data_IF_215912357095
#
_entry.id   IF_215912357095
#
_cell.length_a   1.000
_cell.length_b   1.000
_cell.length_c   1.000
_cell.angle_alpha   90.00
_cell.angle_beta   90.00
_cell.angle_gamma   90.00
#
_symmetry.space_group_name_H-M   'P 1'
#
loop_
_entity.id
_entity.type
_entity.pdbx_description
1 polymer ?
#
# COMPACT_ATOMS: atom_id res chain seq x y z
N UNK A 1 19.50 -30.63 35.31
CA UNK A 1 19.04 -29.83 35.57
C UNK A 1 19.06 -29.70 37.22
N UNK A 2 19.50 -28.32 38.45
CA UNK A 2 19.66 -28.26 39.42
C UNK A 2 18.50 -28.05 39.88
N UNK A 3 18.32 -29.15 41.20
CA UNK A 3 16.60 -29.43 41.97
C UNK A 3 17.06 -27.87 42.65
N UNK A 4 15.39 -27.27 42.56
CA UNK A 4 15.13 -25.97 42.96
C UNK A 4 15.32 -26.54 44.46
N UNK A 5 16.26 -25.64 45.34
CA UNK A 5 16.71 -25.47 46.82
C UNK A 5 15.04 -25.16 47.88
N UNK A 6 14.68 -25.93 48.26
CA UNK A 6 13.41 -25.30 49.51
C UNK A 6 14.09 -24.90 51.03
N UNK A 7 14.16 -23.39 50.97
CA UNK A 7 14.02 -22.61 52.10
C UNK A 7 13.21 -22.69 53.08
N UNK A 8 13.23 -23.11 54.50
CA UNK A 8 12.50 -22.91 55.90
C UNK A 8 12.31 -21.31 55.82
N UNK A 9 11.13 -20.67 56.28
CA UNK A 9 10.86 -19.02 56.84
C UNK A 9 10.56 -19.18 57.86
N UNK A 10 10.98 -18.14 58.93
CA UNK A 10 11.14 -17.47 60.01
C UNK A 10 9.11 -18.23 60.53
N UNK A 11 7.92 -17.74 59.31
CA UNK A 11 6.63 -17.94 59.56
C UNK A 11 6.29 -20.12 59.60
N UNK A 12 7.27 -20.46 59.43
CA UNK A 12 7.09 -21.99 59.59
C UNK A 12 7.04 -22.82 58.22
N UNK A 13 6.85 -21.89 57.25
CA UNK A 13 6.27 -22.45 55.66
C UNK A 13 7.15 -22.26 54.78
N UNK A 14 7.60 -23.36 54.14
CA UNK A 14 8.86 -23.19 53.16
C UNK A 14 8.94 -22.51 51.68
N UNK A 15 9.97 -22.12 51.23
CA UNK A 15 9.57 -20.82 50.10
C UNK A 15 11.02 -22.19 49.21
N UNK A 16 10.52 -21.85 47.70
CA UNK A 16 11.46 -22.38 46.66
C UNK A 16 11.47 -21.09 45.80
N UNK A 17 12.33 -20.84 45.09
CA UNK A 17 12.55 -19.89 44.17
C UNK A 17 12.88 -20.29 42.80
N UNK A 18 12.43 -20.16 41.62
CA UNK A 18 13.00 -20.74 40.84
C UNK A 18 13.15 -19.68 39.60
N UNK A 19 13.74 -19.37 38.51
CA UNK A 19 14.33 -18.39 37.58
C UNK A 19 13.89 -19.20 36.19
N UNK A 20 13.21 -18.22 35.71
CA UNK A 20 12.38 -18.94 34.06
C UNK A 20 12.43 -18.19 32.89
N UNK A 21 13.08 -17.68 31.79
CA UNK A 21 13.59 -16.72 31.36
C UNK A 21 13.70 -15.55 31.71
N UNK A 22 14.22 -15.16 33.28
CA UNK A 22 15.03 -13.55 33.43
C UNK A 22 14.40 -13.39 34.64
N UNK A 23 12.57 -14.09 34.52
CA UNK A 23 11.96 -13.72 35.93
C UNK A 23 11.80 -15.04 36.89
N UNK A 24 12.11 -14.21 38.09
CA UNK A 24 11.89 -14.83 39.24
C UNK A 24 11.04 -15.16 39.74
N UNK A 25 10.53 -16.58 40.02
CA UNK A 25 8.99 -16.92 40.62
C UNK A 25 9.67 -17.63 42.77
N UNK A 26 8.22 -16.93 42.82
CA UNK A 26 8.19 -17.53 44.73
C UNK A 26 7.59 -18.49 44.83
N UNK A 27 7.28 -19.52 45.15
CA UNK A 27 7.10 -20.67 45.56
C UNK A 27 6.42 -21.04 47.37
N UNK A 28 5.64 -20.80 47.76
CA UNK A 28 5.66 -21.00 49.03
C UNK A 28 4.29 -21.69 49.54
N UNK A 29 4.50 -22.36 50.63
CA UNK A 29 3.55 -23.55 50.86
C UNK A 29 3.91 -24.16 52.50
N UNK A 30 3.06 -24.88 53.29
CA UNK A 30 3.30 -25.11 54.48
C UNK A 30 4.07 -26.42 54.67
N UNK A 31 4.42 -26.91 53.47
CA UNK A 31 5.98 -28.44 53.18
C UNK A 31 6.60 -28.06 52.29
N UNK A 32 7.80 -28.73 52.69
CA UNK A 32 9.15 -28.06 51.80
C UNK A 32 8.40 -29.49 50.15
N UNK A 33 7.95 -30.56 50.45
CA UNK A 33 7.36 -31.18 49.16
C UNK A 33 6.69 -30.34 48.13
N UNK A 34 5.14 -29.77 48.76
CA UNK A 34 4.47 -29.10 48.42
C UNK A 34 4.76 -27.39 47.65
N UNK A 35 6.02 -27.21 48.37
CA UNK A 35 6.35 -25.91 47.70
C UNK A 35 7.33 -26.40 46.73
N UNK A 36 8.24 -27.50 46.61
CA UNK A 36 8.46 -28.23 45.53
C UNK A 36 8.04 -28.18 44.27
N UNK A 37 6.87 -29.03 44.61
CA UNK A 37 5.71 -29.69 43.67
C UNK A 37 4.89 -28.22 43.11
N UNK A 38 4.92 -26.90 43.92
CA UNK A 38 4.14 -25.77 43.17
C UNK A 38 5.28 -25.29 42.05
N UNK A 39 6.50 -25.41 42.72
CA UNK A 39 7.60 -24.69 41.88
C UNK A 39 7.75 -25.59 40.72
N UNK A 40 8.01 -27.02 40.58
CA UNK A 40 7.76 -27.79 39.27
C UNK A 40 6.49 -27.77 38.64
N UNK A 41 5.48 -27.45 38.96
CA UNK A 41 3.91 -26.88 37.83
C UNK A 41 4.23 -25.70 37.38
N UNK A 42 4.99 -24.64 38.15
CA UNK A 42 5.42 -23.78 37.69
C UNK A 42 5.71 -23.57 36.04
N UNK A 43 7.28 -24.32 36.35
CA UNK A 43 8.16 -24.89 35.77
C UNK A 43 7.33 -25.66 34.48
N UNK A 44 7.08 -26.98 34.65
CA UNK A 44 6.02 -27.35 33.96
C UNK A 44 4.76 -26.66 32.97
N UNK A 45 4.37 -25.58 33.93
CA UNK A 45 2.96 -24.80 33.26
C UNK A 45 3.74 -23.58 32.02
N UNK A 46 4.95 -23.41 32.66
CA UNK A 46 5.67 -22.23 31.61
C UNK A 46 6.98 -23.20 30.46
N UNK A 47 6.72 -24.45 30.44
CA UNK A 47 7.41 -25.32 29.85
C UNK A 47 6.23 -26.31 28.66
N UNK A 48 4.91 -25.97 29.21
CA UNK A 48 3.81 -26.37 28.59
C UNK A 48 2.98 -25.21 27.66
N UNK A 49 3.90 -23.85 28.05
CA UNK A 49 3.21 -22.91 27.43
C UNK A 49 4.96 -22.93 25.95
N UNK A 50 5.22 -24.14 25.92
CA UNK A 50 6.00 -23.86 24.43
C UNK A 50 5.32 -23.68 23.75
N UNK A 51 5.66 -22.45 22.98
CA UNK A 51 5.35 -21.71 22.25
C UNK A 51 4.65 -22.56 21.28
N UNK A 52 3.26 -23.95 20.44
CA UNK A 52 3.18 -23.96 19.71
C UNK A 52 4.19 -23.83 18.40
N UNK A 53 4.92 -24.81 17.82
CA UNK A 53 6.00 -24.69 16.90
C UNK A 53 5.57 -24.03 15.46
N UNK A 54 5.81 -22.78 15.78
CA UNK A 54 5.06 -21.51 14.44
C UNK A 54 5.94 -21.87 13.68
N UNK A 55 5.70 -22.36 12.30
CA UNK A 55 6.19 -21.99 10.68
C UNK A 55 6.09 -20.63 9.96
N UNK A 56 6.89 -20.14 9.34
CA UNK A 56 6.57 -18.96 8.72
C UNK A 56 5.89 -18.73 7.89
N UNK A 57 5.20 -20.16 7.12
CA UNK A 57 3.32 -20.04 6.81
C UNK A 57 2.41 -19.55 7.61
N UNK A 58 2.51 -20.34 8.65
CA UNK A 58 1.61 -20.02 9.61
C UNK A 58 1.61 -18.75 10.57
N UNK A 59 2.69 -18.39 10.92
CA UNK A 59 3.19 -17.12 11.57
C UNK A 59 2.63 -15.47 10.21
N UNK A 60 2.43 -16.03 9.02
CA UNK A 60 1.96 -15.16 7.84
C UNK A 60 0.85 -15.62 8.27
N UNK A 61 -0.07 -16.46 7.73
CA UNK A 61 -1.52 -16.50 8.14
C UNK A 61 -2.01 -15.92 9.49
N UNK A 62 -1.42 -15.97 10.28
CA UNK A 62 -1.84 -15.92 11.65
C UNK A 62 -1.62 -14.25 11.94
N UNK A 63 -0.43 -13.55 11.35
CA UNK A 63 -0.29 -12.09 10.66
C UNK A 63 -1.61 -11.18 9.79
N UNK A 64 -1.87 -12.01 9.27
CA UNK A 64 -2.35 -11.02 8.06
C UNK A 64 -4.17 -11.47 9.04
N UNK A 65 -4.44 -12.35 9.87
CA UNK A 65 -5.44 -12.83 10.64
C UNK A 65 -5.80 -11.34 11.28
N UNK A 66 -4.46 -11.69 12.06
CA UNK A 66 -4.80 -10.46 13.59
C UNK A 66 -4.67 -8.68 13.01
N UNK A 67 -3.74 -9.04 11.77
CA UNK A 67 -4.33 -7.43 10.59
C UNK A 67 -5.11 -7.02 10.23
N UNK A 68 -6.19 -7.90 9.66
CA UNK A 68 -7.56 -7.75 9.31
C UNK A 68 -8.38 -6.95 10.21
N UNK A 69 -8.73 -5.83 9.05
CA UNK A 69 -9.67 -4.98 10.41
C UNK A 69 -8.29 -3.69 10.49
N UNK A 70 -7.28 -3.85 10.73
CA UNK A 70 -6.55 -2.99 10.95
C UNK A 70 -5.68 -2.08 10.08
N UNK A 71 -5.03 -3.42 8.63
CA UNK A 71 -4.49 -2.42 7.84
C UNK A 71 -5.31 -2.53 6.73
N UNK A 72 -5.04 -1.45 5.69
CA UNK A 72 -5.94 -1.87 4.31
C UNK A 72 -6.42 -3.02 3.34
N UNK A 73 -7.54 -3.15 3.30
CA UNK A 73 -8.37 -4.55 2.47
C UNK A 73 -7.25 -4.77 1.02
N UNK A 74 -6.64 -3.51 0.32
CA UNK A 74 -5.57 -3.53 -0.23
C UNK A 74 -4.40 -4.38 0.54
N UNK A 75 -4.28 -4.04 1.27
CA UNK A 75 -2.99 -4.55 1.65
C UNK A 75 -2.78 -6.22 2.59
N UNK A 76 -3.96 -6.28 2.69
CA UNK A 76 -4.28 -7.55 3.09
C UNK A 76 -4.64 -8.91 2.37
N UNK A 77 -5.07 -8.05 1.28
CA UNK A 77 -4.99 -8.89 -0.18
C UNK A 77 -3.50 -8.95 -0.81
N UNK A 78 -3.11 -8.22 -0.70
CA UNK A 78 -1.44 -7.99 -1.26
C UNK A 78 -0.72 -9.27 0.00
N UNK A 79 -0.71 -9.30 1.35
CA UNK A 79 -0.08 -10.44 2.05
C UNK A 79 -0.59 -11.56 1.57
N UNK A 80 -2.17 -11.77 1.80
CA UNK A 80 -2.35 -13.48 0.90
C UNK A 80 -2.10 -13.84 -0.32
N UNK A 81 -2.27 -12.97 -1.29
CA UNK A 81 -1.19 -13.39 -3.13
C UNK A 81 0.48 -13.50 -2.26
N UNK A 82 1.46 -12.50 -1.55
CA UNK A 82 2.32 -13.01 -1.25
C UNK A 82 2.42 -14.27 -0.55
N UNK A 83 1.40 -14.46 0.30
CA UNK A 83 1.65 -15.83 1.38
C UNK A 83 1.61 -17.17 0.52
N UNK A 84 0.80 -16.66 -0.69
CA UNK A 84 0.51 -18.22 -1.87
C UNK A 84 1.17 -18.17 -2.85
N UNK A 85 2.03 -16.94 -3.05
CA UNK A 85 2.85 -17.27 -4.53
C UNK A 85 4.57 -17.03 -4.96
N UNK A 86 5.09 -16.56 -3.18
CA UNK A 86 6.26 -16.04 -2.95
C UNK A 86 6.54 -16.54 -1.92
N UNK A 87 7.97 -17.35 -1.75
CA UNK A 87 8.95 -17.58 -0.60
C UNK A 87 8.63 -18.95 -0.12
N UNK A 88 8.13 -19.60 -1.09
CA UNK A 88 7.32 -20.75 -0.98
C UNK A 88 8.34 -21.88 0.12
N UNK A 89 9.85 -22.15 -0.27
CA UNK A 89 10.74 -22.42 -0.03
C UNK A 89 10.71 -22.60 1.20
N UNK A 90 10.19 -21.17 2.73
CA UNK A 90 10.17 -20.72 3.80
C UNK A 90 9.30 -21.07 4.60
N UNK A 91 7.90 -21.63 3.89
CA UNK A 91 6.46 -21.73 4.36
C UNK A 91 6.91 -22.70 5.37
N UNK A 92 7.45 -23.96 5.28
CA UNK A 92 7.51 -24.93 6.55
C UNK A 92 8.57 -24.93 7.20
N UNK A 93 9.39 -24.06 7.73
CA UNK A 93 10.40 -24.06 7.77
C UNK A 93 9.94 -23.27 9.48
N UNK A 94 10.32 -23.89 10.81
CA UNK A 94 10.08 -23.61 11.90
C UNK A 94 10.85 -21.83 12.06
N UNK A 95 9.74 -21.24 12.70
CA UNK A 95 10.47 -19.77 13.13
C UNK A 95 11.91 -20.15 13.69
N UNK A 96 12.25 -20.56 14.85
CA UNK A 96 13.05 -21.42 15.31
C UNK A 96 14.34 -21.79 14.87
N UNK A 97 14.23 -22.65 13.66
CA UNK A 97 15.47 -22.90 12.60
C UNK A 97 15.45 -21.66 11.76
N UNK A 98 14.35 -20.79 11.12
CA UNK A 98 14.85 -20.25 10.15
C UNK A 98 16.33 -19.59 10.36
N UNK A 99 17.12 -19.48 8.98
CA UNK A 99 18.81 -18.58 8.97
C UNK A 99 18.59 -17.51 8.18
N UNK A 100 19.59 -17.03 8.11
CA UNK A 100 19.94 -15.87 6.99
C UNK A 100 19.54 -16.60 5.78
N UNK A 101 20.33 -17.83 5.59
CA UNK A 101 21.10 -18.34 4.68
C UNK A 101 19.45 -18.74 3.37
N UNK A 102 18.48 -19.69 4.27
CA UNK A 102 17.54 -19.74 3.97
C UNK A 102 16.99 -18.25 3.09
N UNK A 103 16.66 -17.57 4.01
CA UNK A 103 15.92 -16.09 3.61
C UNK A 103 16.65 -15.75 2.17
N UNK A 104 18.14 -15.88 2.06
CA UNK A 104 18.66 -15.42 0.87
C UNK A 104 18.35 -15.51 -0.15
N UNK A 105 18.60 -17.30 0.39
CA UNK A 105 18.23 -17.87 -1.04
C UNK A 105 16.84 -18.37 -1.62
N UNK A 106 15.82 -18.04 -0.39
CA UNK A 106 14.97 -17.84 -0.91
C UNK A 106 14.35 -16.67 -2.41
N UNK A 107 15.13 -15.61 -1.88
CA UNK A 107 15.08 -14.01 -2.25
C UNK A 107 16.16 -14.58 -4.06
N UNK A 108 16.58 -15.39 -3.59
CA UNK A 108 17.63 -15.56 -4.86
C UNK A 108 17.26 -16.24 -5.67
N UNK A 109 16.22 -17.23 -5.44
CA UNK A 109 15.32 -18.33 -6.22
C UNK A 109 13.99 -17.02 -6.84
N UNK A 110 13.68 -16.25 -6.13
CA UNK A 110 12.23 -15.48 -6.80
C UNK A 110 13.15 -14.43 -8.09
N UNK A 111 14.34 -14.17 -7.32
CA UNK A 111 15.15 -13.20 -8.46
C UNK A 111 15.18 -13.97 -10.05
N UNK A 112 16.07 -15.20 -9.90
CA UNK A 112 16.41 -15.93 -10.74
C UNK A 112 15.10 -16.36 -11.55
N UNK A 113 13.60 -16.79 -11.12
CA UNK A 113 12.91 -16.95 -12.07
C UNK A 113 12.05 -16.12 -12.42
N UNK A 114 12.83 -14.61 -12.37
CA UNK A 114 12.35 -13.59 -13.51
C UNK A 114 11.16 -12.20 -12.79
N UNK A 115 10.85 -12.66 -11.42
CA UNK A 115 10.17 -11.69 -10.31
C UNK A 115 10.68 -10.06 -10.50
N UNK A 116 9.86 -9.06 -10.45
CA UNK A 116 10.38 -7.88 -10.44
C UNK A 116 10.92 -7.74 -9.13
N UNK A 117 12.20 -6.98 -9.20
CA UNK A 117 12.88 -6.54 -7.99
C UNK A 117 11.40 -5.80 -6.93
N UNK A 118 10.71 -5.34 -8.09
CA UNK A 118 9.83 -4.39 -6.24
C UNK A 118 8.50 -6.03 -5.46
N UNK A 119 8.51 -6.73 -6.98
CA UNK A 119 7.59 -8.14 -6.17
C UNK A 119 8.33 -8.40 -5.21
N UNK A 120 9.77 -9.16 -5.28
CA UNK A 120 10.55 -9.81 -4.32
C UNK A 120 10.81 -8.55 -3.12
N UNK A 121 10.70 -7.59 -3.26
CA UNK A 121 10.92 -6.46 -2.09
C UNK A 121 10.04 -6.58 -1.13
N UNK A 122 8.53 -6.47 -1.75
CA UNK A 122 7.12 -6.84 -1.34
C UNK A 122 7.18 -7.97 -0.87
N UNK A 123 7.20 -9.03 -1.14
CA UNK A 123 7.40 -10.40 -0.52
C UNK A 123 8.68 -10.45 1.01
N UNK A 124 9.93 -9.80 0.33
CA UNK A 124 10.42 -9.68 1.80
C UNK A 124 10.17 -8.67 3.01
N UNK A 125 9.75 -7.87 2.55
CA UNK A 125 9.22 -6.76 3.49
C UNK A 125 7.62 -7.50 4.35
N UNK A 126 7.17 -8.27 3.56
CA UNK A 126 5.73 -9.14 4.75
C UNK A 126 6.71 -10.04 5.68
N UNK A 127 7.76 -10.58 5.26
CA UNK A 127 8.29 -11.67 6.43
C UNK A 127 8.91 -10.89 7.17
N UNK A 128 9.22 -9.70 6.78
CA UNK A 128 10.35 -8.67 7.88
C UNK A 128 9.01 -8.13 9.04
N UNK A 129 8.10 -7.92 7.99
CA UNK A 129 6.50 -7.37 9.22
C UNK A 129 6.37 -9.20 10.25
N UNK A 130 6.36 -9.69 9.79
CA UNK A 130 5.96 -11.21 10.14
C UNK A 130 7.36 -11.44 11.79
N UNK A 131 8.05 -11.40 11.00
CA UNK A 131 9.07 -12.05 11.84
C UNK A 131 9.53 -10.79 13.23
N UNK A 132 9.63 -9.42 12.32
CA UNK A 132 9.20 -8.43 13.88
C UNK A 132 8.44 -8.37 14.88
N UNK A 133 7.13 -8.81 14.20
CA UNK A 133 6.10 -9.92 15.78
C UNK A 133 6.47 -11.16 16.22
N UNK A 134 6.54 -12.21 15.63
CA UNK A 134 6.69 -13.18 15.69
C UNK A 134 7.69 -13.91 16.42
N UNK A 135 9.34 -13.41 15.62
CA UNK A 135 10.67 -13.55 16.06
C UNK A 135 11.47 -12.26 16.37
N UNK A 136 11.01 -11.31 17.39
CA UNK A 136 11.24 -10.08 17.22
C UNK A 136 13.26 -10.05 17.24
N UNK A 137 13.64 -10.90 18.15
CA UNK A 137 15.27 -11.14 18.34
C UNK A 137 15.83 -11.79 17.13
N UNK A 138 14.90 -11.46 15.28
CA UNK A 138 15.74 -12.49 14.60
C UNK A 138 16.08 -10.91 13.48
N UNK A 139 17.15 -10.22 13.86
CA UNK A 139 17.48 -9.41 13.10
C UNK A 139 17.82 -9.99 11.09
N UNK A 140 16.86 -9.10 10.43
CA UNK A 140 16.82 -9.31 9.48
C UNK A 140 18.43 -9.01 8.40
N UNK A 141 19.45 -9.57 7.58
CA UNK A 141 20.15 -9.08 7.24
C UNK A 141 20.12 -10.02 5.35
N UNK A 142 19.45 -9.55 5.07
CA UNK A 142 19.43 -9.69 3.42
C UNK A 142 19.89 -8.89 2.62
N UNK A 143 20.24 -9.63 1.31
CA UNK A 143 20.69 -8.74 0.34
C UNK A 143 19.63 -8.64 -0.36
N UNK A 144 18.80 -7.29 -0.85
CA UNK A 144 17.80 -7.76 -2.02
C UNK A 144 18.15 -6.96 -3.45
N UNK A 145 17.72 -7.33 -4.73
CA UNK A 145 17.44 -6.76 -5.76
C UNK A 145 17.94 -5.30 -5.99
N UNK A 146 18.40 -4.79 -6.65
CA UNK A 146 18.05 -3.37 -7.16
C UNK A 146 16.83 -2.71 -7.56
N UNK A 147 16.79 -1.42 -6.96
CA UNK A 147 15.41 -1.12 -7.20
C UNK A 147 15.22 -0.17 -8.59
N UNK A 148 14.43 -0.52 -9.49
CA UNK A 148 14.62 -0.38 -11.03
C UNK A 148 13.94 1.08 -10.24
N UNK A 149 14.04 2.26 -10.72
CA UNK A 149 13.63 3.11 -10.97
C UNK A 149 12.50 3.09 -12.11
N UNK A 150 11.25 3.23 -11.65
CA UNK A 150 10.63 3.45 -12.65
C UNK A 150 10.00 5.11 -12.76
N UNK A 151 10.62 5.49 -14.08
CA UNK A 151 9.72 6.81 -14.62
C UNK A 151 8.56 6.35 -15.10
N UNK A 152 7.97 7.67 -14.80
CA UNK A 152 6.14 7.85 -15.53
C UNK A 152 6.49 8.34 -16.97
N UNK A 153 5.40 7.67 -17.79
CA UNK A 153 5.21 8.34 -19.00
C UNK A 153 4.72 9.58 -18.89
N UNK A 154 5.13 10.73 -19.64
CA UNK A 154 4.21 12.06 -19.83
C UNK A 154 3.76 11.86 -21.09
N UNK A 155 2.41 12.05 -20.83
CA UNK A 155 1.91 11.69 -22.59
C UNK A 155 2.01 13.48 -23.28
N UNK A 156 2.46 13.36 -24.61
CA UNK A 156 1.99 14.93 -25.14
C UNK A 156 0.55 15.05 -25.53
N UNK A 157 0.06 16.34 -25.79
CA UNK A 157 -1.39 16.27 -25.91
C UNK A 157 -1.51 16.00 -27.09
N UNK A 158 -0.73 15.57 -28.57
CA UNK A 158 -1.34 14.06 -29.33
C UNK A 158 -1.92 13.46 -28.96
N UNK A 159 -0.57 12.63 -28.07
CA UNK A 159 -1.08 11.15 -27.66
C UNK A 159 -2.80 10.84 -27.17
N UNK A 160 -3.07 11.93 -25.45
CA UNK A 160 -3.89 11.99 -25.17
C UNK A 160 -5.14 12.67 -26.06
N UNK A 161 -4.93 13.47 -26.88
CA UNK A 161 -5.86 13.29 -28.45
C UNK A 161 -6.42 12.23 -29.28
N UNK A 162 -5.37 11.66 -29.30
CA UNK A 162 -5.43 10.82 -30.11
C UNK A 162 -6.22 9.29 -29.19
N UNK A 163 -5.46 9.14 -27.89
CA UNK A 163 -6.67 7.78 -27.25
C UNK A 163 -7.84 8.46 -26.43
N UNK A 164 -8.29 9.41 -26.61
CA UNK A 164 -9.37 10.07 -26.59
C UNK A 164 -10.60 10.08 -27.49
N UNK A 165 -10.26 9.99 -28.70
CA UNK A 165 -10.53 10.01 -30.49
C UNK A 165 -10.90 8.30 -30.24
N UNK A 166 -10.50 7.56 -29.40
CA UNK A 166 -10.39 5.88 -29.97
C UNK A 166 -11.56 5.43 -29.02
N UNK A 167 -11.58 6.35 -27.84
CA UNK A 167 -12.65 5.82 -26.69
C UNK A 167 -13.72 6.91 -27.02
N UNK A 168 -13.65 8.10 -27.66
CA UNK A 168 -14.95 8.40 -27.57
C UNK A 168 -15.98 8.28 -27.83
N UNK A 169 -17.32 8.71 -27.27
CA UNK A 169 -18.63 7.53 -27.54
C UNK A 169 -18.60 6.23 -26.94
N UNK A 170 -17.70 5.90 -26.43
CA UNK A 170 -17.65 4.00 -25.49
C UNK A 170 -17.81 4.55 -23.72
N UNK A 171 -17.88 2.93 -23.28
CA UNK A 171 -18.01 3.23 -21.91
C UNK A 171 -16.73 3.60 -20.88
N UNK A 172 -15.94 3.56 -21.89
CA UNK A 172 -14.15 3.79 -21.59
C UNK A 172 -14.14 5.13 -21.45
N UNK A 173 -14.44 6.05 -22.25
CA UNK A 173 -14.69 7.50 -22.41
C UNK A 173 -14.60 8.16 -20.62
N UNK A 174 -15.53 8.30 -20.19
CA UNK A 174 -15.85 9.29 -18.91
C UNK A 174 -14.56 8.54 -18.16
N UNK A 175 -14.02 7.84 -17.85
CA UNK A 175 -13.20 6.63 -16.81
C UNK A 175 -11.50 7.60 -17.59
N UNK A 176 -11.79 7.69 -18.41
CA UNK A 176 -10.46 7.95 -19.08
C UNK A 176 -10.16 9.27 -18.92
N UNK A 177 -11.35 10.46 -19.02
CA UNK A 177 -11.51 11.71 -18.99
C UNK A 177 -11.79 12.16 -17.06
N UNK A 178 -11.82 11.40 -16.29
CA UNK A 178 -11.78 11.67 -15.03
C UNK A 178 -10.31 11.50 -14.43
N UNK A 179 -9.60 10.54 -15.43
CA UNK A 179 -7.77 10.28 -15.01
C UNK A 179 -7.21 11.25 -15.52
N UNK A 180 -7.14 11.38 -16.45
CA UNK A 180 -6.32 12.60 -17.67
C UNK A 180 -7.13 13.88 -17.49
N UNK A 181 -8.08 14.03 -17.45
CA UNK A 181 -8.56 15.86 -16.78
C UNK A 181 -8.46 15.60 -15.50
N UNK A 182 -9.51 15.48 -14.33
CA UNK A 182 -9.53 15.79 -13.21
C UNK A 182 -8.54 15.04 -12.43
N UNK A 183 -7.59 14.50 -13.05
CA UNK A 183 -6.38 13.99 -11.92
C UNK A 183 -6.70 12.91 -11.17
N UNK A 184 -7.81 11.66 -11.56
CA UNK A 184 -8.46 10.94 -10.51
C UNK A 184 -8.07 9.85 -10.46
N UNK A 185 -7.39 8.99 -9.59
CA UNK A 185 -6.92 7.57 -9.44
C UNK A 185 -8.15 6.80 -9.63
N UNK A 186 -7.47 5.64 -10.66
CA UNK A 186 -8.59 4.46 -10.93
C UNK A 186 -9.62 3.90 -9.68
N UNK A 187 -8.96 4.54 -8.45
CA UNK A 187 -10.35 3.60 -7.31
C UNK A 187 -10.89 4.46 -6.53
N UNK A 188 -10.24 6.09 -6.70
CA UNK A 188 -11.43 6.90 -6.93
C UNK A 188 -12.41 7.07 -8.42
N UNK A 189 -12.06 6.88 -9.38
CA UNK A 189 -12.80 7.01 -10.03
C UNK A 189 -14.46 5.66 -10.14
N UNK A 190 -13.50 4.59 -9.72
CA UNK A 190 -14.60 3.30 -9.47
C UNK A 190 -15.60 4.22 -7.96
N UNK A 191 -15.06 4.30 -6.96
CA UNK A 191 -16.14 4.87 -6.43
C UNK A 191 -16.98 6.14 -6.25
N UNK A 192 -17.03 6.76 -7.15
CA UNK A 192 -17.66 7.70 -7.45
C UNK A 192 -19.23 7.13 -7.35
N UNK A 193 -20.02 7.57 -6.81
CA UNK A 193 -21.58 7.71 -6.86
C UNK A 193 -22.22 8.96 -7.19
N UNK A 194 -23.63 8.91 -8.06
CA UNK A 194 -24.39 9.85 -8.39
C UNK A 194 -24.85 11.08 -7.16
N UNK A 195 -25.05 10.73 -5.99
CA UNK A 195 -25.18 11.61 -4.97
C UNK A 195 -23.23 12.16 -4.56
N UNK A 196 -22.72 12.15 -5.34
CA UNK A 196 -21.14 13.04 -5.09
C UNK A 196 -21.08 13.81 -5.81
N UNK A 197 -21.90 13.86 -6.68
CA UNK A 197 -22.49 15.25 -7.38
C UNK A 197 -23.53 15.93 -7.51
N UNK A 198 -22.47 17.40 -7.09
CA UNK A 198 -24.03 18.72 -6.74
C UNK A 198 -23.32 20.24 -7.03
N UNK A 199 -23.97 21.12 -7.47
CA UNK A 199 -24.15 22.30 -8.30
C UNK A 199 -22.38 22.19 -9.05
N UNK A 200 -22.37 21.33 -9.98
CA UNK A 200 -21.42 21.03 -11.20
C UNK A 200 -19.79 21.22 -10.25
N UNK A 201 -20.22 20.21 -9.36
CA UNK A 201 -18.62 20.21 -8.63
C UNK A 201 -19.00 18.61 -8.44
N UNK A 202 -17.72 17.81 -8.08
CA UNK A 202 -17.61 15.93 -7.75
C UNK A 202 -17.07 15.92 -6.24
N UNK A 203 -17.82 15.18 -5.25
CA UNK A 203 -16.82 14.85 -4.34
C UNK A 203 -16.32 13.64 -4.08
N UNK A 204 -15.07 13.87 -3.76
CA UNK A 204 -13.84 12.49 -4.23
C UNK A 204 -13.89 12.24 -2.36
N UNK A 205 -14.41 11.28 -1.93
CA UNK A 205 -14.37 10.71 -0.39
C UNK A 205 -14.58 9.47 -0.37
N UNK A 206 -14.53 8.45 -1.24
CA UNK A 206 -14.36 7.12 -1.73
C UNK A 206 -13.22 6.95 -2.42
N UNK A 207 -13.14 5.26 -2.70
CA UNK A 207 -12.26 4.37 -3.57
C UNK A 207 -12.82 3.00 -3.19
N UNK A 208 -12.82 2.48 -4.34
CA UNK A 208 -13.77 1.42 -4.94
C UNK A 208 -11.90 -0.01 -4.92
N UNK A 209 -11.60 -0.54 -3.55
CA UNK A 209 -10.29 -1.25 -3.94
C UNK A 209 -9.86 -2.78 -3.85
N UNK A 210 -9.57 -3.03 -4.22
CA UNK A 210 -9.45 -5.27 -4.25
C UNK A 210 -9.16 -5.18 -2.51
N UNK A 211 -10.11 -5.95 -2.39
CA UNK A 211 -10.22 -6.43 -0.89
C UNK A 211 -10.15 -8.20 -1.16
N UNK A 212 -9.56 -9.04 0.03
CA UNK A 212 -10.17 -10.63 0.06
C UNK A 212 -11.10 -11.32 -0.84
N UNK A 213 -12.23 -10.71 -0.52
CA UNK A 213 -13.90 -11.35 -0.79
C UNK A 213 -14.36 -10.26 -1.98
N UNK A 214 -13.51 -9.44 -2.75
CA UNK A 214 -13.85 -9.01 -3.71
C UNK A 214 -13.95 -7.09 -3.88
N UNK A 215 -14.79 -6.58 -4.55
CA UNK A 215 -13.91 -5.16 -4.05
C UNK A 215 -14.67 -4.30 -3.12
N UNK A 216 -13.76 -3.50 -2.29
CA UNK A 216 -14.22 -2.88 -1.04
C UNK A 216 -14.45 -1.45 -0.91
N UNK A 217 -15.54 -0.58 -0.69
CA UNK A 217 -15.07 0.45 -0.44
C UNK A 217 -14.65 0.83 0.16
N UNK A 218 -14.13 1.85 0.36
CA UNK A 218 -12.85 2.32 1.26
C UNK A 218 -12.77 4.54 1.53
N UNK A 219 -13.03 5.05 2.71
CA UNK A 219 -13.17 6.23 3.12
C UNK A 219 -11.36 6.61 2.40
N UNK A 220 -11.36 8.04 2.14
CA UNK A 220 -10.20 8.55 2.22
C UNK A 220 -9.28 8.39 3.03
N UNK A 221 -7.97 8.30 2.90
CA UNK A 221 -7.12 7.85 3.85
C UNK A 221 -6.71 8.91 4.69
N UNK A 222 -6.42 10.12 4.07
CA UNK A 222 -6.53 11.33 4.29
C UNK A 222 -6.98 12.22 4.00
N UNK A 223 -6.97 13.52 5.20
CA UNK A 223 -7.84 14.45 4.82
C UNK A 223 -7.43 15.18 3.64
N UNK A 224 -6.53 15.30 2.86
CA UNK A 224 -6.21 15.69 1.22
C UNK A 224 -6.77 14.74 0.52
N UNK A 225 -7.21 13.61 0.59
CA UNK A 225 -8.15 12.71 -0.23
C UNK A 225 -9.54 13.08 0.06
N UNK A 226 -10.00 14.08 0.96
CA UNK A 226 -11.63 14.07 0.58
C UNK A 226 -11.44 15.90 0.08
N UNK A 227 -12.28 15.58 -1.09
CA UNK A 227 -12.15 17.34 -1.70
C UNK A 227 -12.90 17.07 -2.38
N UNK A 228 -13.46 18.44 -2.85
CA UNK A 228 -14.29 18.80 -3.82
C UNK A 228 -13.63 19.38 -5.35
N UNK A 229 -14.14 18.85 -6.68
CA UNK A 229 -13.24 19.27 -7.74
C UNK A 229 -14.19 19.67 -8.44
N UNK A 230 -14.90 21.12 -9.41
CA UNK A 230 -14.94 20.98 -10.40
C UNK A 230 -15.29 20.53 -11.73
N UNK A 231 -16.98 20.47 -11.94
CA UNK A 231 -16.94 19.47 -13.34
C UNK A 231 -16.92 20.26 -14.54
N UNK A 232 -15.97 19.87 -15.69
CA UNK A 232 -16.80 20.28 -16.66
C UNK A 232 -17.61 19.87 -17.15
N UNK A 233 -18.65 21.00 -18.03
CA UNK A 233 -19.81 20.90 -18.86
C UNK A 233 -19.99 19.44 -19.34
N UNK A 234 -19.00 18.99 -20.09
CA UNK A 234 -18.11 17.90 -20.86
C UNK A 234 -18.51 16.61 -20.31
N UNK A 235 -17.99 16.84 -19.15
CA UNK A 235 -17.87 15.37 -18.00
C UNK A 235 -19.43 15.36 -17.52
N UNK A 236 -19.75 16.56 -17.02
CA UNK A 236 -20.88 16.62 -16.45
C UNK A 236 -22.25 15.67 -17.26
N UNK A 237 -22.76 16.06 -18.62
CA UNK A 237 -23.10 15.42 -19.75
C UNK A 237 -22.79 14.18 -20.05
N UNK A 238 -21.45 13.34 -19.99
CA UNK A 238 -21.00 12.06 -20.01
C UNK A 238 -21.88 11.29 -18.71
N UNK A 239 -22.06 11.79 -17.64
CA UNK A 239 -22.30 11.39 -16.31
C UNK A 239 -24.07 11.18 -16.09
N UNK A 240 -24.72 12.08 -16.82
CA UNK A 240 -25.95 12.11 -17.02
C UNK A 240 -26.57 11.69 -15.54
N UNK A 241 -26.41 12.59 -14.66
CA UNK A 241 -27.00 11.78 -13.45
C UNK A 241 -28.49 11.83 -12.61
N UNK A 242 -29.23 12.50 -14.47
CA UNK A 242 -31.22 12.88 -13.89
C UNK A 242 -31.44 11.02 -13.75
N UNK A 243 -32.38 11.52 -12.72
CA UNK A 243 -33.07 9.90 -12.21
C UNK A 243 -32.39 8.76 -12.03
N UNK A 244 -31.35 9.09 -11.71
CA UNK A 244 -29.85 7.72 -11.64
C UNK A 244 -30.15 7.93 -9.30
N UNK A 245 -30.01 6.56 -8.90
CA UNK A 245 -30.06 6.18 -7.29
C UNK A 245 -28.65 7.01 -6.99
N UNK A 246 -28.82 7.95 -6.12
CA UNK A 246 -27.43 8.69 -5.45
C UNK A 246 -26.08 7.34 -4.99
N UNK A 247 -26.50 6.60 -4.76
CA UNK A 247 -26.33 5.37 -4.45
C UNK A 247 -25.40 4.98 -5.38
N UNK A 248 -25.73 4.31 -6.84
CA UNK A 248 -25.24 3.98 -7.90
C UNK A 248 -23.85 4.31 -7.90
N UNK A 249 -23.16 3.54 -8.59
CA UNK A 249 -21.74 3.92 -9.00
C UNK A 249 -22.14 4.73 -10.42
N UNK A 250 -21.22 5.80 -10.86
CA UNK A 250 -21.21 5.97 -12.05
C UNK A 250 -20.18 5.29 -12.99
N UNK A 251 -18.97 4.79 -12.63
CA UNK A 251 -18.46 3.86 -13.44
C UNK A 251 -18.33 2.71 -12.82
N UNK A 252 -19.34 1.63 -13.62
CA UNK A 252 -19.75 0.03 -13.40
C UNK A 252 -18.49 -0.95 -14.25
N UNK A 253 -17.23 -0.38 -15.06
CA UNK A 253 -16.67 -1.09 -15.19
C UNK A 253 -15.62 -1.54 -14.08
N UNK A 254 -14.63 -2.58 -14.09
CA UNK A 254 -14.05 -2.95 -13.28
C UNK A 254 -12.69 -2.29 -13.53
N UNK A 255 -11.51 -1.96 -12.69
CA UNK A 255 -10.37 -1.22 -13.00
C UNK A 255 -9.22 -2.27 -14.19
N UNK A 256 -9.17 -3.53 -14.12
CA UNK A 256 -9.30 -4.66 -15.01
C UNK A 256 -9.60 -4.20 -16.36
N UNK A 257 -10.59 -4.27 -16.76
CA UNK A 257 -11.64 -3.49 -17.92
C UNK A 257 -10.76 -2.66 -18.25
N UNK A 258 -11.07 -1.36 -17.88
CA UNK A 258 -10.30 -0.28 -18.31
C UNK A 258 -8.72 -0.13 -18.38
N UNK A 259 -8.14 -0.48 -17.04
CA UNK A 259 -6.51 -0.94 -17.95
C UNK A 259 -6.38 -1.34 -18.96
N UNK A 260 -7.12 -2.66 -19.43
CA UNK A 260 -6.71 -3.64 -20.38
C UNK A 260 -7.06 -2.85 -22.31
N UNK A 261 -8.12 -2.28 -22.41
CA UNK A 261 -8.79 -1.09 -22.95
C UNK A 261 -7.78 -0.53 -23.29
N UNK A 262 -7.19 0.80 -22.31
CA UNK A 262 -6.34 1.52 -22.44
C UNK A 262 -5.22 1.26 -23.07
N UNK A 263 -4.31 0.09 -22.62
CA UNK A 263 -3.38 -0.48 -22.90
C UNK A 263 -3.72 -1.01 -24.31
N UNK A 264 -4.47 -1.54 -24.80
CA UNK A 264 -4.91 -1.99 -26.35
C UNK A 264 -5.24 -0.79 -27.26
N UNK A 265 -5.54 0.30 -26.49
CA UNK A 265 -5.60 1.60 -27.98
C UNK A 265 -4.70 2.47 -27.67
N UNK A 266 -3.44 2.12 -26.34
CA UNK A 266 -1.97 2.56 -26.91
C UNK A 266 -1.31 2.05 -28.09
N UNK A 267 -1.03 0.42 -27.32
CA UNK A 267 -0.77 -0.30 -28.47
C UNK A 267 -1.30 -0.17 -29.78
N UNK A 268 -2.54 -0.18 -29.72
CA UNK A 268 -2.52 0.55 -31.48
C UNK A 268 -2.15 1.55 -32.48
N UNK A 269 -2.08 2.56 -31.15
CA UNK A 269 -1.41 4.19 -31.26
C UNK A 269 -0.15 4.25 -31.56
N UNK A 270 0.32 3.18 -31.22
CA UNK A 270 1.70 3.19 -31.19
C UNK A 270 2.98 3.92 -29.93
N UNK A 271 1.76 4.08 -29.01
CA UNK A 271 2.00 4.89 -27.91
C UNK A 271 3.00 3.57 -27.01
N UNK A 272 4.40 4.31 -26.69
CA UNK A 272 4.80 3.35 -25.52
C UNK A 272 4.22 3.15 -24.29
N UNK A 273 4.85 1.75 -24.05
CA UNK A 273 4.23 1.39 -22.69
C UNK A 273 3.92 2.51 -21.61
N UNK A 274 3.05 2.56 -20.76
CA UNK A 274 2.42 3.54 -20.02
C UNK A 274 1.35 2.76 -18.79
N UNK A 275 0.90 3.34 -17.71
CA UNK A 275 -0.12 3.18 -17.07
C UNK A 275 -0.88 4.17 -17.18
N UNK A 276 -2.06 3.44 -16.39
CA UNK A 276 -3.45 4.19 -16.69
C UNK A 276 -3.46 5.03 -15.63
N UNK A 277 -2.49 5.46 -14.47
CA UNK A 277 -2.16 6.48 -13.47
C UNK A 277 -1.23 7.39 -14.16
N UNK A 278 -0.48 6.93 -14.92
CA UNK A 278 0.37 7.89 -15.91
C UNK A 278 -0.48 9.24 -16.29
N UNK A 279 -1.67 8.80 -16.58
CA UNK A 279 -2.81 10.12 -16.91
C UNK A 279 -3.16 11.08 -15.89
N UNK A 280 -2.50 10.62 -14.67
CA UNK A 280 -2.76 11.61 -13.59
C UNK A 280 -1.23 12.61 -13.66
N UNK A 281 -0.14 12.04 -14.01
CA UNK A 281 1.00 12.30 -14.46
C UNK A 281 0.76 13.46 -15.60
N UNK A 282 -0.23 13.42 -16.61
CA UNK A 282 -0.07 14.31 -17.20
C UNK A 282 -1.49 15.57 -17.49
N UNK A 283 -2.50 15.43 -16.33
CA UNK A 283 -2.57 16.48 -15.48
C UNK A 283 -2.07 17.21 -14.81
N UNK A 284 -1.50 16.49 -14.02
CA UNK A 284 -0.11 17.43 -13.44
C UNK A 284 0.86 18.15 -13.82
N UNK A 285 1.20 17.63 -14.78
CA UNK A 285 2.21 18.15 -15.75
C UNK A 285 1.26 19.76 -16.76
N UNK A 286 0.30 19.50 -17.33
CA UNK A 286 -0.41 20.70 -17.76
C UNK A 286 -0.76 21.61 -16.61
N UNK A 287 -0.93 21.09 -15.61
CA UNK A 287 -1.32 22.23 -14.61
C UNK A 287 0.02 23.05 -13.98
N UNK A 288 1.26 22.36 -13.59
CA UNK A 288 2.27 23.25 -13.22
C UNK A 288 2.27 24.45 -15.36
N UNK A 289 2.85 23.41 -15.90
CA UNK A 289 2.86 24.28 -17.64
C UNK A 289 2.14 25.40 -18.13
N UNK A 290 0.93 25.73 -16.89
CA UNK A 290 0.18 26.83 -17.10
C UNK A 290 0.53 27.95 -15.64
N UNK A 291 1.42 27.54 -15.06
CA UNK A 291 1.38 28.50 -14.13
C UNK A 291 0.71 27.96 -12.49
N UNK A 292 -0.16 26.55 -13.40
CA UNK A 292 -0.90 26.44 -11.17
C UNK A 292 -0.35 26.52 -9.82
N UNK A 293 -0.25 27.30 -9.22
CA UNK A 293 0.40 26.94 -8.05
C UNK A 293 0.28 25.24 -7.23
N UNK A 294 1.62 24.75 -6.80
CA UNK A 294 1.52 23.29 -6.16
C UNK A 294 0.33 22.96 -5.32
N UNK A 295 0.30 24.31 -4.67
CA UNK A 295 -0.70 24.31 -3.29
C UNK A 295 -1.93 23.79 -3.87
N UNK A 296 -2.75 24.16 -5.02
CA UNK A 296 -4.21 24.25 -5.86
C UNK A 296 -3.70 22.86 -6.58
N UNK A 297 -2.72 22.51 -7.19
CA UNK A 297 -2.28 21.44 -7.77
C UNK A 297 -2.52 20.11 -7.10
N UNK A 298 -1.98 20.41 -5.73
CA UNK A 298 -1.99 19.10 -4.93
C UNK A 298 -3.37 19.10 -4.08
N UNK A 299 -3.96 20.02 -4.09
CA UNK A 299 -5.61 19.85 -2.95
C UNK A 299 -6.33 19.15 -4.62
N UNK A 300 -6.28 19.80 -5.72
CA UNK A 300 -6.89 19.25 -6.49
C UNK A 300 -6.95 17.42 -6.75
N UNK A 301 -5.88 17.08 -6.62
CA UNK A 301 -4.86 15.74 -6.93
C UNK A 301 -5.35 15.11 -5.69
N UNK A 302 -5.39 15.54 -4.71
CA UNK A 302 -5.14 15.35 -3.34
C UNK A 302 -4.37 14.50 -2.62
N UNK A 303 -2.85 15.32 -3.20
CA UNK A 303 -1.93 14.92 -2.61
C UNK A 303 -1.43 15.11 -1.19
N UNK A 304 -0.78 14.39 -0.76
CA UNK A 304 -0.82 14.95 0.81
C UNK A 304 1.11 15.11 0.81
N UNK A 305 1.95 15.26 -0.23
CA UNK A 305 3.29 15.50 -0.28
C UNK A 305 3.69 15.86 -1.40
N UNK A 306 4.36 16.82 -1.94
CA UNK A 306 4.73 17.66 -2.77
C UNK A 306 6.01 16.65 -3.84
N UNK A 307 6.32 15.22 -3.05
CA UNK A 307 7.28 14.59 -4.14
C UNK A 307 6.80 14.04 -5.50
N UNK A 308 5.64 13.82 -5.31
CA UNK A 308 5.38 13.50 -6.87
C UNK A 308 5.25 14.77 -7.74
N UNK A 309 4.48 16.06 -7.57
CA UNK A 309 4.81 17.28 -8.12
C UNK A 309 6.52 17.24 -8.72
N UNK A 310 7.54 17.37 -7.66
CA UNK A 310 8.93 17.65 -7.79
C UNK A 310 9.52 16.50 -8.87
N UNK A 311 8.77 15.37 -9.10
CA UNK A 311 9.20 14.12 -9.73
C UNK A 311 8.98 14.52 -11.07
N UNK A 312 7.20 15.35 -11.71
CA UNK A 312 6.79 15.76 -12.64
C UNK A 312 8.06 17.13 -13.11
N UNK A 313 8.24 17.85 -12.12
CA UNK A 313 9.02 19.21 -12.39
C UNK A 313 10.05 18.28 -13.59
N UNK A 314 10.97 17.76 -12.98
CA UNK A 314 12.07 16.92 -13.74
C UNK A 314 12.20 17.31 -14.79
N UNK A 315 10.96 16.72 -15.23
CA UNK A 315 10.90 16.75 -16.67
C UNK A 315 10.30 17.86 -17.31
N UNK A 316 9.62 18.04 -16.99
CA UNK A 316 8.45 19.08 -17.45
C UNK A 316 9.03 20.78 -17.79
N UNK A 317 10.44 20.88 -16.82
CA UNK A 317 11.04 22.16 -16.61
C UNK A 317 12.04 22.36 -17.85
N UNK A 318 12.68 21.10 -18.27
CA UNK A 318 13.65 21.37 -19.20
C UNK A 318 13.17 22.56 -20.59
N UNK A 319 11.81 21.63 -21.18
CA UNK A 319 11.11 22.30 -22.14
C UNK A 319 10.68 23.78 -22.22
N UNK A 320 10.28 24.16 -21.04
CA UNK A 320 9.89 25.77 -21.10
C UNK A 320 10.57 26.24 -20.09
N UNK A 321 12.09 25.94 -19.75
CA UNK A 321 12.89 27.01 -19.22
C UNK A 321 12.92 28.46 -19.61
N UNK A 322 12.91 28.41 -20.94
CA UNK A 322 13.23 30.16 -21.93
C UNK A 322 11.85 30.46 -21.87
N UNK A 323 10.70 29.63 -21.77
CA UNK A 323 9.14 30.34 -22.04
C UNK A 323 8.95 31.10 -20.59
N UNK A 324 9.26 30.06 -19.17
CA UNK A 324 9.34 31.09 -18.20
C UNK A 324 9.95 31.84 -18.06
N UNK A 325 11.55 32.24 -18.37
CA UNK A 325 12.36 33.38 -18.05
C UNK A 325 11.86 34.06 -19.03
N UNK A 326 11.56 34.28 -20.37
CA UNK A 326 10.87 35.53 -20.66
C UNK A 326 9.33 36.04 -20.38
N UNK A 327 9.01 35.10 -19.80
CA UNK A 327 7.53 36.05 -18.78
C UNK A 327 8.52 36.77 -17.73
N UNK A 328 9.04 36.04 -16.91
CA UNK A 328 9.66 36.74 -16.03
C UNK A 328 10.57 38.08 -16.50
N UNK A 329 11.09 38.03 -17.56
CA UNK A 329 11.73 39.02 -18.05
C UNK A 329 11.05 40.27 -18.69
N UNK A 330 10.05 39.75 -19.37
CA UNK A 330 8.59 40.99 -19.55
C UNK A 330 7.99 41.40 -18.74
N UNK A 331 7.86 40.94 -17.13
CA UNK A 331 7.12 41.00 -16.03
C UNK A 331 8.17 42.55 -15.54
N UNK A 332 9.20 41.90 -15.47
CA UNK A 332 11.06 42.64 -14.65
C UNK A 332 10.92 44.25 -15.73
N UNK A 333 11.01 43.90 -17.26
CA UNK A 333 10.45 45.08 -18.36
C UNK A 333 9.74 46.01 -17.60
N UNK A 334 8.39 45.70 -17.23
CA UNK A 334 7.35 46.32 -16.81
C UNK A 334 7.64 47.41 -15.24
N UNK A 335 8.26 47.12 -15.02
CA UNK A 335 8.71 47.49 -13.58
C UNK A 335 9.76 48.57 -13.63
N UNK A 336 11.02 47.96 -14.60
CA UNK A 336 12.23 48.81 -14.32
C UNK A 336 12.15 49.80 -15.67
N UNK A 337 11.38 49.64 -16.56
CA UNK A 337 11.39 50.14 -18.20
C UNK A 337 9.90 50.95 -17.99
#
# INVERSE_FOLDING_TARGET
>A
MKTPIAKQLPSGNWRVQIQVDGKRYSCTAESEDEAKAKAKLIFAGIETKKKIPLTVGKAMDKYILEKTGTLSPSTIQGYKVIRRNYLQDLMDIQLSDLTHSDIQLAVSEETVAGKSSKTVRNAHGFLAAVLDEFHPDFVLKTRLPQKKKYEAKIFTEDEIKKVWNELKGTEYELPFLLASWLGLRMSEIRGIQYGDIKNGRIHIQRALVAGPDGYVEKGTKTTSGDRWIKLPDEIIKLIDAKGKDPKETVCKLTGSKIYKRFVKVCDKLNIEPCRFHDLRHFEASEALAIGVPDKYSMQRMGHATDHMLKTVYQHTMKDKEDKFSDLIDDKMRTIFC
#
